data_IF_441484944503
#
_entry.id   IF_441484944503
#
_cell.length_a   1.000
_cell.length_b   1.000
_cell.length_c   1.000
_cell.angle_alpha   90.00
_cell.angle_beta   90.00
_cell.angle_gamma   90.00
#
_symmetry.space_group_name_H-M   'P 1'
#
loop_
_entity.id
_entity.type
_entity.pdbx_description
1 polymer ?
#
# COMPACT_ATOMS: atom_id res chain seq x y z
N UNK A 1 -41.92 30.51 22.95
CA UNK A 1 -40.98 30.55 22.40
C UNK A 1 -41.11 29.15 21.40
N UNK A 2 -41.70 30.05 20.34
CA UNK A 2 -42.40 29.39 19.02
C UNK A 2 -40.83 28.34 18.20
N UNK A 3 -41.01 27.20 18.01
CA UNK A 3 -39.96 26.15 17.08
C UNK A 3 -39.72 26.87 16.01
N UNK A 4 -40.24 27.97 15.44
CA UNK A 4 -39.43 28.59 14.38
C UNK A 4 -38.75 29.55 14.42
N UNK A 5 -38.38 29.80 16.05
CA UNK A 5 -36.99 30.89 16.46
C UNK A 5 -36.23 30.31 16.31
N UNK A 6 -35.90 28.43 16.97
CA UNK A 6 -34.84 27.62 16.95
C UNK A 6 -34.35 27.61 15.52
N UNK A 7 -34.68 26.95 14.45
CA UNK A 7 -34.78 26.99 12.97
C UNK A 7 -33.37 27.81 12.01
N UNK A 8 -34.07 29.25 13.05
CA UNK A 8 -33.31 30.64 12.81
C UNK A 8 -32.07 30.70 13.49
N UNK A 9 -31.63 29.50 14.10
CA UNK A 9 -30.16 29.99 15.31
C UNK A 9 -29.25 29.19 14.30
N UNK A 10 -29.36 27.84 13.85
CA UNK A 10 -28.77 27.03 13.32
C UNK A 10 -28.15 27.30 11.42
N UNK A 11 -28.64 28.07 11.16
CA UNK A 11 -28.20 28.56 9.84
C UNK A 11 -27.62 29.78 9.19
N UNK A 12 -26.92 30.23 10.30
CA UNK A 12 -25.98 31.50 9.38
C UNK A 12 -25.49 31.24 8.00
N UNK A 13 -26.11 32.25 7.28
CA UNK A 13 -26.07 31.74 5.82
C UNK A 13 -26.50 30.19 4.91
N UNK A 14 -27.23 30.15 4.80
CA UNK A 14 -27.62 29.26 3.56
C UNK A 14 -26.98 29.10 2.56
N UNK A 15 -25.50 28.30 2.38
CA UNK A 15 -24.78 27.15 2.31
C UNK A 15 -25.84 25.69 2.13
N UNK A 16 -26.45 25.59 0.78
CA UNK A 16 -26.20 24.22 0.93
C UNK A 16 -25.21 23.29 1.02
N UNK A 17 -25.33 22.65 1.73
CA UNK A 17 -24.35 21.55 1.85
C UNK A 17 -24.03 21.03 0.55
N UNK A 18 -22.61 21.81 -0.06
CA UNK A 18 -22.19 20.66 -1.57
C UNK A 18 -21.91 19.41 -1.02
N UNK A 19 -22.90 18.45 -1.44
CA UNK A 19 -22.58 17.40 -2.05
C UNK A 19 -21.37 17.26 -2.76
N UNK A 20 -20.30 16.01 -2.70
CA UNK A 20 -19.29 15.78 -3.48
C UNK A 20 -19.58 15.76 -4.67
N UNK A 21 -19.77 17.00 -5.48
CA UNK A 21 -19.77 16.78 -6.98
C UNK A 21 -18.79 16.40 -7.84
N UNK A 22 -18.75 15.15 -7.76
CA UNK A 22 -17.63 14.58 -9.24
C UNK A 22 -18.18 15.29 -9.89
N UNK A 23 -17.64 16.20 -11.10
CA UNK A 23 -17.60 16.23 -12.10
C UNK A 23 -18.15 15.17 -13.25
N UNK A 24 -18.93 15.90 -13.76
CA UNK A 24 -19.46 14.45 -15.11
C UNK A 24 -18.36 13.53 -15.72
N UNK A 25 -17.20 14.33 -15.96
CA UNK A 25 -16.28 13.68 -16.06
C UNK A 25 -15.67 12.92 -15.45
N UNK A 26 -15.03 13.22 -14.07
CA UNK A 26 -14.54 12.61 -13.14
C UNK A 26 -15.53 11.55 -12.69
N UNK A 27 -17.22 11.30 -12.48
CA UNK A 27 -17.93 10.20 -12.48
C UNK A 27 -17.95 9.55 -13.54
N UNK A 28 -17.66 9.84 -14.60
CA UNK A 28 -17.68 8.67 -15.66
C UNK A 28 -16.18 7.83 -15.98
N UNK A 29 -15.25 8.21 -15.69
CA UNK A 29 -13.61 8.18 -15.20
C UNK A 29 -14.28 6.89 -14.27
N UNK A 30 -14.68 7.41 -13.06
CA UNK A 30 -14.61 6.42 -12.09
C UNK A 30 -15.22 5.64 -12.33
N UNK A 31 -16.61 5.39 -12.95
CA UNK A 31 -17.37 4.14 -13.52
C UNK A 31 -16.97 3.43 -14.32
N UNK A 32 -15.69 3.81 -15.73
CA UNK A 32 -15.07 3.00 -15.96
C UNK A 32 -13.92 2.50 -15.22
N UNK A 33 -13.71 2.88 -14.40
CA UNK A 33 -13.26 2.08 -13.82
C UNK A 33 -12.96 1.05 -12.88
N UNK A 34 -13.86 1.88 -11.86
CA UNK A 34 -14.88 0.57 -10.69
C UNK A 34 -15.71 -0.78 -12.15
N UNK A 35 -16.28 -0.63 -12.96
CA UNK A 35 -16.84 -1.54 -14.04
C UNK A 35 -15.94 -2.40 -14.72
N UNK A 36 -14.74 -2.02 -14.99
CA UNK A 36 -13.81 -2.65 -15.62
C UNK A 36 -13.18 -4.15 -15.16
N UNK A 37 -13.02 -3.91 -14.05
CA UNK A 37 -12.16 -5.21 -13.36
C UNK A 37 -13.63 -6.29 -13.19
N UNK A 38 -14.32 -5.69 -12.54
CA UNK A 38 -16.34 -6.45 -12.28
C UNK A 38 -16.39 -6.85 -13.90
N UNK A 39 -16.57 -6.51 -14.84
CA UNK A 39 -16.79 -7.02 -16.21
C UNK A 39 -15.64 -8.14 -16.66
N UNK A 40 -14.37 -7.83 -16.38
CA UNK A 40 -13.60 -8.62 -16.68
C UNK A 40 -13.24 -9.89 -15.89
N UNK A 41 -13.77 -10.06 -14.87
CA UNK A 41 -14.40 -11.15 -13.37
C UNK A 41 -15.21 -12.15 -14.43
N UNK A 42 -16.68 -10.91 -14.57
CA UNK A 42 -17.86 -11.58 -15.37
C UNK A 42 -17.48 -11.90 -16.58
N UNK A 43 -16.89 -12.26 -17.69
CA UNK A 43 -16.03 -12.57 -18.74
C UNK A 43 -15.49 -13.82 -18.44
N UNK A 44 -14.73 -13.85 -17.36
CA UNK A 44 -13.72 -14.65 -17.12
C UNK A 44 -14.46 -15.73 -16.58
N UNK A 45 -15.31 -15.71 -15.53
CA UNK A 45 -16.30 -16.69 -14.85
C UNK A 45 -17.33 -17.87 -16.14
N UNK A 46 -17.47 -16.59 -17.04
CA UNK A 46 -18.26 -17.56 -18.16
C UNK A 46 -17.66 -18.24 -19.48
N UNK A 47 -15.85 -18.18 -18.85
CA UNK A 47 -15.03 -19.16 -20.23
C UNK A 47 -14.67 -19.90 -18.85
N UNK A 48 -14.48 -19.76 -17.70
CA UNK A 48 -14.43 -20.84 -16.91
C UNK A 48 -15.59 -22.53 -16.26
N UNK A 49 -16.86 -21.69 -16.30
CA UNK A 49 -17.73 -22.79 -15.87
C UNK A 49 -19.04 -21.55 -17.17
N UNK A 50 -20.11 -22.86 -17.51
CA UNK A 50 -21.46 -22.71 -17.92
C UNK A 50 -22.37 -21.75 -16.92
N UNK A 51 -22.02 -22.69 -15.39
CA UNK A 51 -23.28 -22.15 -14.65
C UNK A 51 -22.63 -21.97 -13.44
N UNK A 52 -23.03 -21.60 -12.02
CA UNK A 52 -22.46 -21.34 -10.66
C UNK A 52 -22.92 -23.17 -10.18
N UNK A 53 -23.41 -24.01 -10.66
CA UNK A 53 -24.19 -25.04 -10.06
C UNK A 53 -22.63 -26.04 -9.79
N UNK A 54 -21.46 -25.94 -10.25
CA UNK A 54 -20.50 -26.65 -10.08
C UNK A 54 -19.63 -26.03 -9.31
N UNK A 55 -19.55 -24.80 -9.07
CA UNK A 55 -18.86 -24.38 -8.04
C UNK A 55 -19.52 -24.42 -6.61
N UNK A 56 -21.01 -24.69 -6.55
CA UNK A 56 -21.96 -24.25 -5.54
C UNK A 56 -22.01 -25.29 -5.01
N UNK A 57 -21.81 -26.52 -5.47
CA UNK A 57 -22.17 -28.29 -5.67
C UNK A 57 -20.58 -28.99 -5.47
N UNK A 58 -19.61 -28.25 -5.85
CA UNK A 58 -18.36 -28.84 -6.05
C UNK A 58 -18.44 -28.93 -4.20
N UNK A 59 -17.89 -30.35 -3.35
CA UNK A 59 -16.77 -30.48 -2.62
C UNK A 59 -15.48 -30.55 -2.71
N UNK A 60 -14.93 -29.32 -2.62
CA UNK A 60 -13.50 -28.94 -3.17
C UNK A 60 -12.51 -29.98 -2.79
N UNK A 61 -12.88 -30.48 -1.87
CA UNK A 61 -12.08 -31.54 -1.61
C UNK A 61 -12.03 -32.59 -2.91
N UNK A 62 -12.60 -33.28 -3.74
CA UNK A 62 -12.61 -33.99 -4.75
C UNK A 62 -12.67 -33.76 -6.26
N UNK A 63 -12.14 -32.65 -6.70
CA UNK A 63 -11.74 -32.09 -7.89
C UNK A 63 -10.29 -32.87 -8.44
N UNK A 64 -10.60 -32.86 -9.56
CA UNK A 64 -9.48 -33.22 -10.64
C UNK A 64 -8.41 -31.92 -10.25
N UNK A 65 -7.33 -31.84 -10.81
CA UNK A 65 -6.45 -31.14 -10.67
C UNK A 65 -6.20 -29.45 -11.59
N UNK A 66 -7.12 -29.72 -13.01
CA UNK A 66 -7.49 -28.70 -14.08
C UNK A 66 -8.51 -28.11 -13.65
N UNK A 67 -9.94 -29.17 -12.99
CA UNK A 67 -10.75 -28.21 -12.18
C UNK A 67 -10.43 -27.45 -11.05
N UNK A 68 -9.50 -28.02 -10.30
CA UNK A 68 -8.90 -27.15 -9.02
C UNK A 68 -8.35 -25.61 -9.67
N UNK A 69 -7.72 -25.72 -10.50
CA UNK A 69 -7.22 -24.35 -10.84
C UNK A 69 -8.54 -23.52 -11.12
N UNK A 70 -9.52 -24.21 -11.94
CA UNK A 70 -10.75 -23.55 -12.26
C UNK A 70 -11.45 -22.74 -11.58
N UNK A 71 -11.80 -23.78 -10.36
CA UNK A 71 -12.30 -23.19 -8.69
C UNK A 71 -11.47 -22.46 -8.21
N UNK A 72 -10.39 -22.50 -8.28
CA UNK A 72 -9.28 -21.37 -7.74
C UNK A 72 -9.50 -19.85 -7.96
N UNK A 73 -9.26 -19.60 -9.93
CA UNK A 73 -9.72 -18.55 -10.22
C UNK A 73 -11.70 -18.49 -10.42
N UNK A 74 -12.51 -19.07 -10.42
CA UNK A 74 -13.64 -18.38 -10.41
C UNK A 74 -14.02 -18.21 -8.92
N UNK A 75 -13.59 -18.71 -7.82
CA UNK A 75 -13.24 -17.65 -6.11
C UNK A 75 -12.49 -16.41 -6.57
N UNK A 76 -11.03 -16.14 -7.27
CA UNK A 76 -10.66 -15.31 -7.30
C UNK A 76 -11.44 -14.05 -7.95
N UNK A 77 -12.11 -14.55 -9.48
CA UNK A 77 -13.59 -13.57 -9.76
C UNK A 77 -14.39 -13.14 -8.94
N UNK A 78 -14.64 -13.92 -8.10
CA UNK A 78 -16.07 -13.37 -6.97
C UNK A 78 -15.82 -12.80 -6.00
N UNK A 79 -14.44 -12.43 -5.62
CA UNK A 79 -13.73 -11.84 -4.75
C UNK A 79 -13.52 -10.42 -5.43
N UNK A 80 -13.38 -10.45 -6.86
CA UNK A 80 -13.49 -9.25 -7.45
C UNK A 80 -14.53 -8.49 -7.86
N UNK A 81 -15.21 -9.64 -8.17
CA UNK A 81 -16.80 -9.00 -7.91
C UNK A 81 -17.40 -8.34 -6.83
N UNK A 82 -17.41 -8.88 -5.57
CA UNK A 82 -17.48 -8.33 -4.32
C UNK A 82 -17.06 -7.18 -4.01
N UNK A 83 -15.83 -7.02 -4.36
CA UNK A 83 -14.54 -5.40 -3.99
C UNK A 83 -15.68 -4.75 -5.23
N UNK A 84 -15.86 -5.02 -6.27
CA UNK A 84 -16.09 -3.88 -7.08
C UNK A 84 -17.71 -3.59 -6.81
N UNK A 85 -18.55 -4.56 -6.87
CA UNK A 85 -20.06 -3.98 -6.48
C UNK A 85 -20.17 -3.27 -5.01
N UNK A 86 -19.28 -3.40 -3.99
CA UNK A 86 -19.36 -2.74 -3.51
C UNK A 86 -18.71 -1.62 -3.55
N UNK A 87 -18.10 -1.24 -4.37
CA UNK A 87 -17.02 0.00 -4.60
C UNK A 87 -18.59 1.17 -5.69
N UNK A 88 -19.21 0.06 -5.96
CA UNK A 88 -20.41 0.90 -6.89
C UNK A 88 -21.51 1.35 -5.83
N UNK A 89 -22.06 0.65 -4.90
CA UNK A 89 -22.75 1.04 -3.78
C UNK A 89 -22.07 2.41 -2.69
N UNK A 90 -21.12 2.28 -2.65
CA UNK A 90 -19.86 3.18 -1.83
C UNK A 90 -20.01 4.70 -2.46
N UNK A 91 -19.59 4.48 -3.64
CA UNK A 91 -19.92 5.28 -4.91
C UNK A 91 -21.26 6.36 -4.97
N UNK A 92 -22.79 5.65 -5.00
CA UNK A 92 -23.28 6.00 -4.94
C UNK A 92 -23.62 6.94 -3.68
N UNK A 93 -23.40 6.51 -2.64
CA UNK A 93 -23.44 7.02 -1.42
C UNK A 93 -22.54 8.18 -1.22
N UNK A 94 -21.47 8.42 -1.23
CA UNK A 94 -20.60 9.90 -1.39
C UNK A 94 -21.05 10.61 -2.43
N UNK A 95 -22.22 10.56 -3.32
CA UNK A 95 -23.00 11.48 -3.74
C UNK A 95 -24.31 12.09 -2.92
N UNK A 96 -24.40 11.33 -1.82
CA UNK A 96 -25.33 11.87 -0.60
C UNK A 96 -24.70 12.44 0.73
N UNK A 97 -23.60 12.55 0.72
CA UNK A 97 -22.44 13.17 2.02
C UNK A 97 -22.59 14.42 2.10
N UNK A 98 -22.51 15.16 2.70
CA UNK A 98 -22.03 16.78 2.28
C UNK A 98 -20.48 16.77 2.74
N UNK A 99 -20.06 17.90 1.49
CA UNK A 99 -18.71 18.09 1.96
C UNK A 99 -18.61 19.25 2.74
N UNK A 100 -19.04 18.82 4.45
CA UNK A 100 -18.71 20.09 5.20
C UNK A 100 -17.25 20.00 5.78
N UNK A 101 -16.32 20.76 5.80
CA UNK A 101 -14.97 20.76 5.82
C UNK A 101 -14.21 20.91 7.25
N UNK A 102 -15.86 20.36 7.93
CA UNK A 102 -15.36 19.78 9.44
C UNK A 102 -16.57 19.56 9.82
N UNK A 103 -16.99 17.99 9.71
CA UNK A 103 -17.92 17.25 9.33
C UNK A 103 -18.23 17.22 11.62
N UNK A 104 -19.25 17.40 11.86
CA UNK A 104 -20.29 16.77 12.99
C UNK A 104 -19.76 15.83 13.44
N UNK A 105 -19.76 15.14 14.64
CA UNK A 105 -19.56 14.09 14.75
C UNK A 105 -19.36 12.81 14.38
N UNK A 106 -20.99 12.68 14.11
CA UNK A 106 -21.70 11.92 13.29
C UNK A 106 -21.01 11.51 11.64
N UNK A 107 -20.99 12.99 11.11
CA UNK A 107 -20.00 12.82 9.60
C UNK A 107 -19.04 12.07 9.92
N UNK A 108 -18.61 12.37 11.12
CA UNK A 108 -17.20 11.99 11.05
C UNK A 108 -16.69 9.85 11.23
N UNK A 109 -18.04 9.81 11.76
CA UNK A 109 -18.34 8.17 12.24
C UNK A 109 -19.09 7.74 10.71
N UNK A 110 -20.17 8.28 9.97
CA UNK A 110 -20.00 7.76 9.02
C UNK A 110 -18.71 7.64 7.76
N UNK A 111 -17.78 8.73 7.89
CA UNK A 111 -16.89 8.51 6.88
C UNK A 111 -15.71 7.50 7.42
N UNK A 112 -15.48 7.33 8.46
CA UNK A 112 -14.73 6.40 9.34
C UNK A 112 -15.70 4.97 8.95
N UNK A 113 -16.53 4.80 9.31
CA UNK A 113 -17.31 3.66 8.78
C UNK A 113 -17.04 3.33 7.55
N UNK A 114 -16.80 4.47 6.57
CA UNK A 114 -17.03 3.78 4.93
C UNK A 114 -15.35 3.70 4.54
N UNK A 115 -14.64 4.22 5.37
CA UNK A 115 -12.99 4.01 5.35
C UNK A 115 -12.84 3.00 6.21
N UNK A 116 -13.33 1.80 6.92
CA UNK A 116 -12.81 1.27 7.73
C UNK A 116 -13.30 0.00 6.68
N UNK A 117 -14.81 0.04 6.03
CA UNK A 117 -14.94 -1.51 5.49
C UNK A 117 -13.99 -1.49 4.28
N UNK A 118 -14.04 0.13 3.27
CA UNK A 118 -12.43 0.09 1.93
C UNK A 118 -11.48 -0.82 2.36
N UNK A 119 -11.62 -0.48 3.77
CA UNK A 119 -9.68 -0.79 4.27
C UNK A 119 -9.94 -2.18 4.48
N UNK A 120 -10.79 -2.96 4.93
CA UNK A 120 -11.14 -4.33 5.35
C UNK A 120 -11.00 -4.90 3.60
N UNK A 121 -11.63 -4.50 3.00
CA UNK A 121 -11.84 -4.81 1.15
C UNK A 121 -9.70 -4.99 0.58
N UNK A 122 -9.45 -3.23 0.53
CA UNK A 122 -7.97 -3.52 0.53
C UNK A 122 -7.35 -4.33 1.00
N UNK A 123 -6.99 -4.56 2.48
CA UNK A 123 -6.32 -5.94 2.51
C UNK A 123 -6.61 -7.24 2.19
N UNK A 124 -8.12 -7.31 1.85
CA UNK A 124 -8.24 -8.93 1.40
C UNK A 124 -7.49 -9.10 0.06
N UNK A 125 -7.65 -7.64 -1.10
CA UNK A 125 -7.33 -7.84 -2.47
C UNK A 125 -5.92 -7.64 -2.24
N UNK A 126 -5.07 -6.98 -1.29
CA UNK A 126 -3.83 -6.84 -1.23
C UNK A 126 -2.88 -8.57 -1.28
N UNK A 127 -3.90 -9.18 -0.10
CA UNK A 127 -3.94 -10.80 0.03
C UNK A 127 -3.68 -11.81 -0.91
N UNK A 128 -5.16 -11.17 -1.52
CA UNK A 128 -5.22 -11.97 -3.25
C UNK A 128 -4.02 -11.79 -4.15
N UNK A 129 -4.16 -10.82 -4.11
CA UNK A 129 -3.07 -10.40 -5.15
C UNK A 129 -1.27 -10.61 -4.67
N UNK A 130 -1.20 -10.45 -3.41
CA UNK A 130 0.13 -11.21 -3.01
C UNK A 130 0.15 -13.11 -3.34
N UNK A 131 -1.09 -13.54 -3.22
CA UNK A 131 -0.76 -14.99 -3.64
C UNK A 131 -0.80 -15.55 -4.86
N UNK A 132 -1.45 -14.22 -5.92
CA UNK A 132 -1.56 -14.53 -7.11
C UNK A 132 -0.22 -14.13 -7.97
N UNK A 133 0.40 -13.54 -7.34
CA UNK A 133 1.75 -13.02 -7.89
C UNK A 133 2.78 -13.82 -7.75
N UNK A 134 2.77 -14.79 -6.47
CA UNK A 134 3.25 -16.01 -6.01
C UNK A 134 3.01 -17.08 -6.73
N UNK A 135 1.19 -17.45 -7.34
CA UNK A 135 1.20 -18.38 -8.22
C UNK A 135 2.10 -18.15 -9.80
N UNK A 136 1.72 -17.15 -10.29
CA UNK A 136 2.44 -16.41 -11.50
C UNK A 136 3.97 -17.38 -11.53
N UNK A 137 4.81 -16.86 -10.02
CA UNK A 137 6.38 -16.75 -10.28
C UNK A 137 6.68 -18.25 -9.31
N UNK A 138 5.96 -18.63 -8.84
CA UNK A 138 6.42 -20.47 -8.27
C UNK A 138 5.32 -21.10 -8.98
N UNK A 139 4.35 -21.06 -9.22
CA UNK A 139 3.64 -22.84 -8.97
C UNK A 139 4.06 -23.06 -10.36
N UNK A 140 4.29 -24.21 -10.84
CA UNK A 140 4.89 -25.04 -11.88
C UNK A 140 3.56 -25.90 -12.26
N UNK A 141 2.90 -26.24 -11.54
CA UNK A 141 1.93 -27.65 -12.14
C UNK A 141 0.53 -27.04 -11.70
N UNK A 142 -0.49 -27.72 -12.44
CA UNK A 142 -2.00 -27.60 -11.66
C UNK A 142 -2.12 -28.47 -10.20
N UNK A 143 -1.60 -29.07 -9.83
CA UNK A 143 -1.72 -30.07 -8.74
C UNK A 143 -1.40 -29.36 -7.27
N UNK A 144 -0.96 -27.81 -7.67
CA UNK A 144 -0.47 -26.91 -6.45
C UNK A 144 -2.05 -25.88 -6.17
N UNK A 145 -2.57 -25.87 -7.33
CA UNK A 145 -3.77 -25.64 -6.81
C UNK A 145 -4.79 -26.07 -5.65
N UNK A 146 -4.72 -27.71 -6.40
CA UNK A 146 -5.66 -28.70 -5.45
C UNK A 146 -4.99 -28.81 -4.06
N UNK A 147 -3.92 -28.55 -4.03
CA UNK A 147 -3.19 -28.75 -2.88
C UNK A 147 -3.67 -27.34 -2.07
N UNK A 148 -3.66 -26.05 -2.46
CA UNK A 148 -3.71 -25.27 -1.96
C UNK A 148 -5.19 -25.11 -1.32
N UNK A 149 -5.96 -25.60 -1.89
CA UNK A 149 -7.46 -25.80 -2.06
C UNK A 149 -7.97 -26.50 -0.78
N UNK A 150 -7.29 -27.62 -0.92
CA UNK A 150 -7.46 -28.67 0.48
C UNK A 150 -6.84 -28.51 1.61
N UNK A 151 -5.53 -26.94 1.65
CA UNK A 151 -5.18 -26.66 2.43
C UNK A 151 -6.08 -25.74 3.50
N UNK A 152 -7.15 -24.77 2.47
CA UNK A 152 -8.10 -23.76 2.93
C UNK A 152 -8.93 -24.80 3.80
N UNK A 153 -9.43 -25.63 2.94
CA UNK A 153 -10.34 -26.42 3.49
C UNK A 153 -9.92 -27.49 5.20
N UNK A 154 -9.30 -27.62 5.55
CA UNK A 154 -8.31 -28.37 6.22
C UNK A 154 -7.92 -27.28 7.03
N UNK A 155 -7.74 -25.89 7.04
CA UNK A 155 -7.41 -24.60 7.90
C UNK A 155 -9.00 -24.35 8.78
N UNK A 156 -10.03 -24.49 7.76
CA UNK A 156 -11.42 -23.99 8.47
C UNK A 156 -11.81 -25.20 9.20
N UNK A 157 -11.02 -26.35 8.93
CA UNK A 157 -12.13 -27.83 10.05
C UNK A 157 -11.23 -27.78 11.13
N UNK A 158 -9.95 -27.77 10.99
CA UNK A 158 -9.07 -27.09 12.46
C UNK A 158 -9.30 -26.07 13.15
N UNK A 159 -9.39 -25.08 12.55
CA UNK A 159 -9.88 -23.65 13.58
C UNK A 159 -11.21 -23.98 13.88
N UNK A 160 -12.38 -24.80 13.05
CA UNK A 160 -12.99 -25.14 13.90
C UNK A 160 -13.44 -26.09 15.24
N UNK A 161 -12.38 -27.45 14.73
CA UNK A 161 -11.80 -28.32 16.08
C UNK A 161 -11.62 -27.76 17.21
N UNK A 162 -10.53 -26.70 16.79
CA UNK A 162 -9.86 -25.89 18.00
C UNK A 162 -11.02 -25.46 18.61
N UNK A 163 -11.85 -24.26 18.35
CA UNK A 163 -13.30 -23.28 18.95
C UNK A 163 -13.63 -24.28 19.56
N UNK A 164 -13.99 -25.54 18.97
CA UNK A 164 -14.94 -26.74 19.72
C UNK A 164 -14.45 -27.59 20.78
N UNK A 165 -13.15 -27.18 20.93
CA UNK A 165 -12.09 -28.39 21.94
C UNK A 165 -12.26 -26.90 23.42
N UNK A 166 -12.03 -25.66 22.95
CA UNK A 166 -12.19 -24.54 23.80
C UNK A 166 -13.29 -24.60 24.36
N UNK A 167 -14.28 -24.62 23.94
CA UNK A 167 -15.74 -24.03 24.14
C UNK A 167 -16.43 -25.04 25.08
N UNK A 168 -15.73 -26.56 24.68
CA UNK A 168 -16.70 -28.07 24.97
C UNK A 168 -15.45 -28.42 25.69
N UNK A 169 -15.20 -28.46 26.65
CA UNK A 169 -14.30 -29.01 27.59
C UNK A 169 -13.29 -30.21 26.85
N UNK A 170 -12.61 -29.57 26.08
CA UNK A 170 -11.63 -30.57 25.10
C UNK A 170 -12.04 -31.27 24.24
N UNK A 171 -13.62 -31.90 23.89
CA UNK A 171 -14.31 -32.38 23.58
C UNK A 171 -13.60 -32.27 21.84
N UNK A 172 -13.85 -33.37 21.18
CA UNK A 172 -13.77 -33.66 19.59
C UNK A 172 -14.83 -34.35 19.24
N UNK A 173 -15.03 -33.49 17.36
CA UNK A 173 -16.00 -33.67 16.54
C UNK A 173 -15.23 -34.32 15.58
N UNK A 174 -15.96 -36.17 16.09
CA UNK A 174 -14.94 -36.81 14.96
C UNK A 174 -15.05 -36.94 13.43
N UNK A 175 -16.07 -36.08 12.98
CA UNK A 175 -16.80 -36.23 11.41
C UNK A 175 -15.50 -35.14 11.01
N UNK A 176 -15.78 -34.11 11.62
CA UNK A 176 -14.39 -32.56 11.18
C UNK A 176 -13.07 -33.56 11.57
N UNK A 177 -12.28 -33.99 12.65
CA UNK A 177 -11.46 -34.87 12.38
C UNK A 177 -11.12 -35.60 11.40
N UNK A 178 -12.69 -36.57 11.00
CA UNK A 178 -12.00 -37.20 9.66
C UNK A 178 -12.04 -36.21 8.40
N UNK A 179 -12.86 -35.26 8.31
CA UNK A 179 -11.89 -34.44 7.10
C UNK A 179 -10.56 -33.92 7.18
N UNK A 180 -10.07 -33.46 8.33
CA UNK A 180 -8.64 -33.08 8.54
C UNK A 180 -7.63 -33.97 7.99
N UNK A 181 -8.07 -35.33 8.24
CA UNK A 181 -7.25 -36.87 8.25
C UNK A 181 -7.40 -36.40 6.62
N UNK A 182 -8.42 -36.69 6.21
CA UNK A 182 -8.70 -36.47 4.16
C UNK A 182 -7.90 -35.78 3.97
N UNK A 183 -7.88 -34.67 4.50
CA UNK A 183 -7.25 -33.34 3.34
C UNK A 183 -5.79 -33.48 4.01
N UNK A 184 -5.41 -34.18 4.78
CA UNK A 184 -4.18 -34.01 4.98
C UNK A 184 -3.23 -34.96 4.19
N UNK A 185 -4.10 -36.11 4.44
CA UNK A 185 -3.12 -37.48 3.58
C UNK A 185 -3.69 -37.06 1.99
N UNK A 186 -4.88 -36.38 1.29
CA UNK A 186 -4.74 -35.90 0.13
C UNK A 186 -2.99 -35.06 -0.24
N UNK A 187 -3.38 -33.92 0.68
CA UNK A 187 -1.88 -32.73 0.01
C UNK A 187 -0.75 -33.63 0.12
N UNK A 188 -0.53 -34.53 1.38
CA UNK A 188 0.51 -35.78 1.08
C UNK A 188 0.60 -36.16 -0.07
N UNK A 189 -0.08 -36.79 -0.68
CA UNK A 189 -0.29 -37.64 -1.65
C UNK A 189 -0.04 -36.51 -3.18
N UNK A 190 -0.69 -35.65 -3.57
CA UNK A 190 0.14 -34.89 -4.04
C UNK A 190 0.92 -34.00 -4.19
N UNK A 191 1.61 -33.47 -2.65
CA UNK A 191 2.96 -33.25 -3.02
C UNK A 191 3.85 -34.22 -3.30
N UNK A 192 3.33 -36.01 -2.80
CA UNK A 192 4.61 -37.02 -3.47
C UNK A 192 4.67 -37.10 -4.52
N UNK A 193 3.00 -37.04 -5.57
CA UNK A 193 3.24 -36.99 -6.89
C UNK A 193 3.98 -35.62 -7.74
N UNK A 194 4.11 -34.65 -6.93
CA UNK A 194 4.61 -33.15 -7.67
C UNK A 194 6.35 -33.79 -7.36
N UNK A 195 6.49 -34.70 -6.52
CA UNK A 195 7.84 -34.83 -6.07
C UNK A 195 8.51 -33.97 -5.01
N UNK A 196 8.06 -33.19 -4.43
CA UNK A 196 7.99 -31.77 -3.45
C UNK A 196 7.62 -32.09 -1.87
N UNK A 197 9.10 -31.42 -1.29
CA UNK A 197 8.72 -31.46 0.12
C UNK A 197 8.15 -30.25 1.18
N UNK A 198 8.41 -29.45 0.26
CA UNK A 198 7.77 -28.03 0.81
C UNK A 198 7.34 -27.62 -0.35
N UNK A 199 6.01 -26.21 -0.31
CA UNK A 199 5.56 -25.80 -1.07
C UNK A 199 5.45 -24.20 -0.23
N UNK A 200 5.29 -23.37 -1.29
CA UNK A 200 5.35 -21.85 -1.16
C UNK A 200 4.72 -21.05 -0.16
N UNK A 201 3.46 -21.92 -0.17
CA UNK A 201 2.15 -21.65 0.89
C UNK A 201 2.03 -22.03 2.14
N UNK A 202 2.72 -23.02 2.38
CA UNK A 202 2.40 -23.89 3.17
C UNK A 202 3.44 -23.79 4.71
N UNK A 203 2.72 -23.83 5.63
CA UNK A 203 3.52 -23.71 6.96
C UNK A 203 4.00 -25.31 7.09
N UNK A 204 4.86 -26.35 7.10
CA UNK A 204 5.75 -27.64 7.02
C UNK A 204 5.19 -28.16 8.84
N UNK A 205 4.92 -26.94 9.60
CA UNK A 205 5.38 -26.98 10.88
C UNK A 205 4.16 -27.42 11.59
N UNK A 206 3.24 -26.62 11.52
CA UNK A 206 1.91 -26.52 11.50
C UNK A 206 0.72 -27.30 10.82
N UNK A 207 1.38 -27.37 9.63
CA UNK A 207 0.50 -28.75 8.46
C UNK A 207 0.96 -30.02 8.86
N UNK A 208 2.35 -30.35 9.68
CA UNK A 208 2.47 -31.40 10.30
C UNK A 208 2.28 -31.95 11.42
N UNK A 209 1.56 -30.73 12.53
CA UNK A 209 0.84 -30.99 13.95
C UNK A 209 -0.39 -30.67 13.62
N UNK A 210 -0.82 -30.68 12.13
CA UNK A 210 -2.12 -30.21 12.22
C UNK A 210 -2.96 -28.96 13.19
N UNK A 211 -2.32 -28.07 12.88
CA UNK A 211 -2.48 -26.54 13.90
C UNK A 211 -2.88 -25.52 12.87
N UNK A 212 -4.29 -24.76 13.15
CA UNK A 212 -4.20 -23.75 12.36
C UNK A 212 -3.48 -22.39 12.65
N UNK A 213 -3.15 -21.68 11.96
CA UNK A 213 -3.54 -21.87 10.29
C UNK A 213 -2.07 -22.16 9.93
N UNK A 214 -2.19 -23.26 8.75
CA UNK A 214 -1.53 -24.46 8.27
C UNK A 214 -0.67 -23.86 6.77
N UNK A 215 -1.24 -22.61 6.54
CA UNK A 215 -0.64 -21.64 5.82
C UNK A 215 0.35 -20.78 6.30
N UNK A 216 1.38 -20.00 5.57
CA UNK A 216 2.17 -19.15 5.83
C UNK A 216 1.75 -18.16 6.40
N UNK A 217 2.37 -17.05 7.64
CA UNK A 217 1.60 -16.17 7.95
C UNK A 217 1.56 -15.40 6.41
N UNK A 218 0.61 -14.28 6.76
CA UNK A 218 0.05 -13.74 5.81
C UNK A 218 1.21 -12.18 5.46
N UNK A 219 2.42 -11.82 6.42
CA UNK A 219 3.25 -11.18 6.10
C UNK A 219 3.92 -11.56 5.77
N UNK A 220 4.32 -13.14 5.68
CA UNK A 220 5.68 -14.03 4.97
C UNK A 220 4.76 -13.77 3.44
N UNK A 221 3.99 -14.22 2.68
CA UNK A 221 3.33 -13.98 1.86
C UNK A 221 3.71 -12.94 1.24
N UNK A 222 3.17 -11.85 1.75
CA UNK A 222 3.53 -10.39 1.29
C UNK A 222 4.50 -9.91 1.19
N UNK A 223 5.50 -10.37 1.92
CA UNK A 223 6.54 -9.89 1.64
C UNK A 223 7.41 -10.90 0.87
N UNK A 224 7.44 -11.96 0.55
CA UNK A 224 7.78 -12.82 -0.24
C UNK A 224 7.29 -12.68 -1.70
N UNK A 225 5.76 -11.95 -1.92
CA UNK A 225 5.80 -11.44 -3.11
C UNK A 225 5.82 -10.14 -3.66
N UNK A 226 6.44 -9.17 -2.51
CA UNK A 226 6.77 -8.22 -2.89
C UNK A 226 8.56 -8.13 -3.61
N UNK A 227 9.11 -9.42 -3.54
CA UNK A 227 10.53 -9.86 -3.84
C UNK A 227 10.37 -10.14 -5.74
N UNK A 228 9.04 -10.73 -5.64
CA UNK A 228 8.99 -11.27 -7.33
C UNK A 228 8.16 -10.13 -8.09
N UNK A 229 7.74 -9.41 -7.19
CA UNK A 229 6.33 -8.48 -7.93
C UNK A 229 7.16 -7.79 -9.15
N UNK A 230 6.76 -7.39 -9.97
CA UNK A 230 7.42 -6.39 -11.22
C UNK A 230 7.18 -4.59 -10.34
N UNK A 231 7.29 -3.99 -10.89
CA UNK A 231 7.05 -2.13 -10.64
C UNK A 231 5.66 -1.52 -10.24
N UNK A 232 4.95 -2.48 -11.35
CA UNK A 232 3.36 -2.11 -10.76
C UNK A 232 2.86 -2.71 -10.13
N UNK A 233 2.94 -4.25 -9.97
CA UNK A 233 2.52 -4.84 -9.14
C UNK A 233 2.72 -4.88 -7.48
N UNK A 234 4.74 -4.41 -7.61
CA UNK A 234 4.89 -3.44 -6.11
C UNK A 234 4.12 -2.18 -5.75
N UNK A 235 3.48 -1.20 -6.71
CA UNK A 235 2.94 -0.39 -6.61
C UNK A 235 1.62 -0.77 -6.37
N UNK A 236 0.68 -1.45 -6.56
CA UNK A 236 -0.71 -1.77 -6.53
C UNK A 236 -0.54 -3.19 -5.11
N UNK A 237 0.34 -3.68 -4.73
CA UNK A 237 0.53 -4.45 -3.30
C UNK A 237 0.55 -3.52 -2.37
N UNK A 238 1.36 -1.85 -2.27
CA UNK A 238 1.68 -1.01 -1.55
C UNK A 238 3.60 -1.20 -1.07
N UNK A 239 4.15 -0.19 -0.92
CA UNK A 239 5.75 -0.13 -0.72
C UNK A 239 5.83 -0.80 0.73
N UNK A 240 4.84 -0.96 2.22
CA UNK A 240 5.15 -2.04 2.84
C UNK A 240 4.04 -2.67 3.42
N UNK A 241 4.32 -3.68 4.13
CA UNK A 241 3.27 -4.38 4.80
C UNK A 241 2.22 -3.33 5.41
N UNK A 242 2.98 -2.41 6.38
CA UNK A 242 2.92 -1.48 7.20
C UNK A 242 1.65 -0.76 6.51
N UNK A 243 1.36 -0.18 5.36
CA UNK A 243 0.89 0.71 4.27
C UNK A 243 -0.05 0.12 3.88
N UNK A 244 0.28 -1.29 3.35
CA UNK A 244 -0.37 -2.21 2.42
C UNK A 244 -1.63 -2.97 3.28
N UNK A 245 -1.44 -3.12 4.73
CA UNK A 245 -2.23 -4.16 5.59
C UNK A 245 -2.26 -4.02 6.81
N UNK A 246 -0.99 -3.85 7.32
CA UNK A 246 -1.12 -3.55 9.03
C UNK A 246 -2.17 -2.53 9.35
N UNK A 247 -1.64 -1.01 9.01
CA UNK A 247 -2.27 0.02 9.25
C UNK A 247 -4.39 -0.29 8.65
N UNK A 248 -4.09 -0.72 7.54
CA UNK A 248 -5.79 -1.37 7.10
C UNK A 248 -6.47 -2.18 7.73
N UNK A 249 -5.33 -3.46 8.39
CA UNK A 249 -6.18 -3.97 9.90
C UNK A 249 -6.34 -3.64 11.17
N UNK A 250 -5.53 -2.41 11.41
CA UNK A 250 -5.56 -1.58 12.83
C UNK A 250 -7.26 -1.40 12.57
N UNK A 251 -7.94 -0.91 11.33
CA UNK A 251 -8.77 0.03 11.36
C UNK A 251 -10.30 -1.15 11.53
N UNK A 252 -9.81 -2.47 11.35
CA UNK A 252 -10.84 -3.40 11.41
C UNK A 252 -11.19 -4.38 13.00
N UNK A 253 -10.13 -3.42 14.06
CA UNK A 253 -10.20 -3.26 15.37
C UNK A 253 -10.80 -2.08 16.19
N UNK A 254 -11.38 -2.26 17.51
CA UNK A 254 -11.70 -1.11 18.07
C UNK A 254 -10.53 -0.12 18.40
N UNK A 255 -10.38 1.18 17.65
CA UNK A 255 -9.37 2.00 18.39
C UNK A 255 -9.51 3.10 19.17
N UNK A 256 -10.07 2.66 20.73
CA UNK A 256 -11.34 2.94 21.77
C UNK A 256 -9.97 4.02 22.56
N UNK A 257 -8.49 4.22 22.49
CA UNK A 257 -8.07 5.21 22.77
C UNK A 257 -6.41 4.94 22.34
N UNK A 258 -6.21 4.35 21.37
CA UNK A 258 -5.43 4.63 20.10
C UNK A 258 -5.20 5.90 19.48
N UNK A 259 -3.76 6.71 19.40
CA UNK A 259 -3.68 7.48 18.41
C UNK A 259 -4.44 7.08 16.62
N UNK A 260 -5.53 7.49 16.61
CA UNK A 260 -6.45 7.19 15.07
C UNK A 260 -5.34 7.78 14.64
N UNK A 261 -4.32 6.81 13.75
CA UNK A 261 -3.22 7.34 12.70
C UNK A 261 -4.77 7.38 11.27
N UNK A 262 -5.49 7.49 11.55
CA UNK A 262 -6.96 7.56 10.32
C UNK A 262 -7.88 9.13 10.48
N UNK A 263 -7.18 10.08 11.90
CA UNK A 263 -8.09 10.56 12.44
C UNK A 263 -7.85 11.73 10.91
N UNK A 264 -7.03 12.17 10.39
CA UNK A 264 -6.71 12.88 9.53
C UNK A 264 -7.35 12.48 7.87
N UNK A 265 -7.11 11.01 8.13
CA UNK A 265 -7.46 10.51 6.94
C UNK A 265 -8.80 9.94 7.01
N UNK A 266 -9.89 10.23 7.50
CA UNK A 266 -10.92 10.02 7.67
C UNK A 266 -11.93 11.43 6.48
N UNK A 267 -10.86 11.40 5.30
CA UNK A 267 -11.69 12.32 4.45
C UNK A 267 -12.32 11.92 3.53
N UNK A 268 -13.44 12.44 2.80
CA UNK A 268 -13.52 12.23 1.56
C UNK A 268 -12.51 11.81 0.83
N UNK A 269 -12.03 12.72 0.16
CA UNK A 269 -10.55 12.47 -0.61
C UNK A 269 -9.96 10.95 -0.58
N UNK A 270 -9.46 10.93 0.64
CA UNK A 270 -8.80 9.39 0.84
C UNK A 270 -10.09 8.61 0.85
N UNK A 271 -11.59 8.50 1.02
CA UNK A 271 -12.09 7.62 0.28
C UNK A 271 -12.10 7.69 -0.77
N UNK A 272 -12.22 8.83 -1.83
CA UNK A 272 -12.12 8.45 -2.90
C UNK A 272 -10.91 7.52 -3.89
N UNK A 273 -9.92 8.32 -2.80
CA UNK A 273 -8.38 7.48 -3.33
C UNK A 273 -8.20 6.18 -3.23
N UNK A 274 -8.94 5.82 -1.96
CA UNK A 274 -9.03 4.17 -1.64
C UNK A 274 -10.02 3.33 -2.61
N UNK A 275 -11.48 4.35 -3.62
CA UNK A 275 -12.09 3.44 -4.79
C UNK A 275 -11.07 3.15 -5.78
N UNK A 276 -10.34 4.14 -6.09
CA UNK A 276 -9.42 4.31 -7.10
C UNK A 276 -7.98 2.90 -6.72
N UNK A 277 -7.53 3.22 -5.66
CA UNK A 277 -6.86 2.03 -5.46
C UNK A 277 -7.01 0.69 -5.14
N UNK A 278 -8.67 0.44 -4.30
CA UNK A 278 -9.08 -0.92 -4.62
C UNK A 278 -9.77 -1.36 -5.99
N UNK A 279 -9.49 -0.38 -6.96
CA UNK A 279 -10.25 -0.95 -8.65
C UNK A 279 -8.67 -0.87 -8.92
N UNK A 280 -7.60 -0.47 -8.86
CA UNK A 280 -6.44 -0.81 -9.05
C UNK A 280 -5.97 -2.01 -9.12
N UNK A 281 -5.79 -2.35 -7.20
CA UNK A 281 -5.63 -3.65 -6.86
C UNK A 281 -6.38 -4.69 -8.06
N UNK A 282 -7.83 -4.42 -8.35
CA UNK A 282 -8.61 -5.87 -8.68
C UNK A 282 -8.10 -5.73 -10.29
N UNK A 283 -7.82 -4.52 -10.81
CA UNK A 283 -7.38 -4.75 -12.23
C UNK A 283 -6.10 -5.52 -12.57
N UNK A 284 -4.85 -5.27 -11.06
CA UNK A 284 -4.02 -6.24 -11.39
C UNK A 284 -4.37 -7.80 -11.26
N UNK A 285 -5.05 -8.03 -9.84
CA UNK A 285 -5.78 -9.39 -9.93
C UNK A 285 -6.31 -10.11 -10.89
N UNK A 286 -7.04 -9.48 -11.86
CA UNK A 286 -8.06 -9.87 -13.01
C UNK A 286 -6.50 -10.02 -14.33
N UNK A 287 -5.70 -9.00 -14.48
CA UNK A 287 -4.71 -9.53 -14.97
C UNK A 287 -4.08 -10.60 -15.15
N UNK A 288 -3.58 -10.83 -13.42
CA UNK A 288 -2.75 -11.97 -13.53
C UNK A 288 -3.67 -13.52 -13.67
N UNK A 289 -4.83 -13.17 -13.18
CA UNK A 289 -5.85 -14.40 -13.38
C UNK A 289 -6.08 -14.64 -15.12
N UNK A 290 -6.27 -13.85 -15.55
CA UNK A 290 -5.81 -14.12 -17.13
C UNK A 290 -5.05 -14.87 -17.80
N UNK A 291 -3.57 -14.09 -17.43
CA UNK A 291 -2.30 -14.44 -17.57
C UNK A 291 -2.43 -15.73 -17.11
N UNK A 292 -2.05 -16.36 -15.96
CA UNK A 292 -2.58 -17.61 -15.38
C UNK A 292 -3.35 -18.79 -15.78
N UNK A 293 -4.95 -18.40 -16.10
CA UNK A 293 -5.28 -19.06 -16.82
C UNK A 293 -5.10 -19.61 -18.12
N UNK A 294 -4.32 -18.57 -19.34
CA UNK A 294 -4.11 -18.28 -20.10
C UNK A 294 -5.20 -18.36 -21.11
N UNK A 295 -5.86 -17.57 -20.87
CA UNK A 295 -7.17 -16.87 -21.96
C UNK A 295 -6.64 -15.69 -22.28
N UNK A 296 -7.39 -15.33 -23.09
CA UNK A 296 -7.04 -13.99 -23.59
C UNK A 296 -8.71 -13.30 -23.08
N UNK A 297 -8.26 -12.00 -22.63
CA UNK A 297 -9.34 -10.98 -22.15
C UNK A 297 -9.56 -10.44 -23.80
N UNK A 298 -10.75 -10.57 -24.11
CA UNK A 298 -11.34 -9.90 -25.48
C UNK A 298 -11.42 -8.56 -25.10
N UNK A 299 -11.92 -7.91 -23.61
CA UNK A 299 -12.42 -6.51 -23.19
C UNK A 299 -11.39 -5.72 -23.00
N UNK A 300 -10.22 -6.20 -23.08
CA UNK A 300 -8.73 -5.42 -22.78
C UNK A 300 -8.74 -4.50 -22.08
N UNK A 301 -8.55 -5.60 -19.83
CA UNK A 301 -8.59 -4.84 -19.18
C UNK A 301 -6.53 -5.54 -19.26
N UNK A 302 -6.18 -6.50 -19.77
CA UNK A 302 -4.84 -6.93 -19.98
C UNK A 302 -3.79 -6.10 -21.30
N UNK A 303 -4.66 -5.70 -22.61
CA UNK A 303 -4.63 -4.67 -23.42
C UNK A 303 -3.76 -3.72 -23.08
N UNK A 304 -4.92 -2.86 -21.79
CA UNK A 304 -5.17 -1.43 -21.81
C UNK A 304 -4.16 -1.32 -20.50
N UNK A 305 -4.23 -2.79 -19.98
CA UNK A 305 -2.85 -2.56 -18.15
C UNK A 305 -1.28 -2.69 -18.93
N UNK A 306 -1.49 -4.10 -20.26
CA UNK A 306 -0.19 -4.14 -20.92
C UNK A 306 0.51 -3.34 -21.89
N UNK A 307 -0.40 -2.89 -22.58
CA UNK A 307 0.25 -1.16 -22.96
C UNK A 307 0.63 -0.18 -22.20
N UNK A 308 0.14 0.21 -20.91
CA UNK A 308 0.67 0.52 -19.67
C UNK A 308 1.69 0.31 -18.84
N UNK A 309 1.19 -0.66 -19.09
CA UNK A 309 2.51 -1.45 -17.89
C UNK A 309 3.99 -0.94 -18.72
N UNK A 310 4.42 -1.31 -20.05
CA UNK A 310 5.61 -0.78 -21.11
C UNK A 310 5.60 0.37 -20.90
N UNK A 311 4.70 0.95 -20.43
CA UNK A 311 5.27 2.80 -20.67
C UNK A 311 4.79 3.22 -18.88
N UNK A 312 4.40 2.26 -17.74
CA UNK A 312 4.18 2.66 -16.93
C UNK A 312 5.14 3.71 -16.09
N UNK A 313 4.29 4.66 -15.54
CA UNK A 313 5.23 5.35 -14.36
C UNK A 313 5.47 4.89 -12.79
N UNK A 314 4.91 3.49 -12.35
CA UNK A 314 4.87 3.10 -11.30
C UNK A 314 6.83 2.67 -10.93
N UNK A 315 7.48 2.84 -11.60
CA UNK A 315 8.77 2.78 -11.54
C UNK A 315 9.14 4.37 -11.03
N UNK A 316 8.94 5.47 -11.63
CA UNK A 316 9.02 6.57 -11.31
C UNK A 316 8.39 6.92 -9.70
N UNK A 317 7.09 6.32 -9.33
CA UNK A 317 6.49 6.38 -8.25
C UNK A 317 7.29 5.70 -6.83
N UNK A 318 8.18 5.03 -7.44
CA UNK A 318 8.76 4.31 -6.59
C UNK A 318 10.31 4.67 -6.52
N UNK A 319 10.67 5.50 -7.49
CA UNK A 319 11.92 5.92 -7.27
C UNK A 319 12.58 6.69 -5.82
N UNK A 320 11.26 7.62 -5.24
CA UNK A 320 11.89 7.97 -3.95
C UNK A 320 11.94 6.82 -3.02
N UNK A 321 11.70 5.73 -3.19
CA UNK A 321 12.45 4.99 -2.10
C UNK A 321 13.89 4.26 -2.26
N UNK A 322 14.21 4.59 -3.22
CA UNK A 322 15.66 4.06 -3.64
C UNK A 322 16.42 5.36 -3.88
N UNK A 323 16.01 6.60 -3.20
CA UNK A 323 16.79 7.27 -3.56
C UNK A 323 18.32 7.41 -3.04
N UNK A 324 19.47 7.94 -3.79
CA UNK A 324 20.64 7.78 -3.56
C UNK A 324 21.09 9.32 -2.72
N UNK A 325 21.88 9.06 -1.43
CA UNK A 325 22.32 10.20 -0.85
C UNK A 325 23.46 9.41 -0.64
N UNK A 326 25.11 10.33 -0.47
CA UNK A 326 25.85 10.25 -0.27
C UNK A 326 26.18 10.43 1.32
N UNK A 327 27.30 9.45 2.36
CA UNK A 327 28.35 9.50 3.47
C UNK A 327 28.04 11.26 3.65
N UNK A 328 28.10 11.47 4.85
CA UNK A 328 27.86 12.96 5.13
C UNK A 328 27.47 14.32 4.61
N UNK A 329 26.13 13.91 3.77
CA UNK A 329 25.38 14.70 2.59
C UNK A 329 25.05 15.75 4.10
N UNK A 330 24.48 17.09 3.67
CA UNK A 330 23.42 17.76 4.84
C UNK A 330 22.39 17.47 3.90
N UNK A 331 21.11 16.95 4.62
CA UNK A 331 20.03 17.02 4.10
C UNK A 331 18.75 17.77 4.98
N UNK A 332 17.97 17.80 4.02
CA UNK A 332 16.55 18.21 4.15
C UNK A 332 15.08 17.01 4.94
N UNK A 333 14.95 17.00 5.66
CA UNK A 333 13.70 15.63 6.10
C UNK A 333 12.65 15.94 5.64
N UNK A 334 11.69 15.32 5.90
CA UNK A 334 9.75 15.31 5.36
C UNK A 334 9.55 16.39 6.34
N UNK A 335 9.86 16.82 7.74
CA UNK A 335 9.46 16.87 8.77
C UNK A 335 10.07 18.50 9.12
N UNK A 336 10.96 18.77 7.95
CA UNK A 336 11.60 20.04 8.19
C UNK A 336 12.78 20.33 9.03
N UNK A 337 13.66 19.02 9.32
CA UNK A 337 15.02 18.73 10.54
C UNK A 337 15.84 19.21 9.39
N UNK A 338 16.91 19.62 9.70
CA UNK A 338 18.28 19.59 9.20
C UNK A 338 19.08 18.36 9.37
N UNK A 339 19.60 17.41 9.17
CA UNK A 339 20.43 16.58 9.40
C UNK A 339 21.84 16.38 8.45
N UNK A 340 22.35 15.05 8.98
CA UNK A 340 23.47 14.43 8.07
C UNK A 340 23.78 13.31 7.73
N UNK A 341 23.64 12.80 6.90
CA UNK A 341 23.83 11.34 6.07
C UNK A 341 24.78 10.91 6.98
N UNK A 342 24.88 9.46 7.86
CA UNK A 342 26.07 8.44 8.83
C UNK A 342 26.18 7.49 8.11
N UNK A 343 25.09 6.66 8.05
CA UNK A 343 25.04 5.87 7.34
C UNK A 343 24.26 4.89 6.42
N UNK A 344 24.42 4.00 5.28
CA UNK A 344 23.54 4.05 4.58
C UNK A 344 22.95 2.35 4.64
N UNK A 345 21.49 1.82 4.72
CA UNK A 345 21.50 0.58 4.28
C UNK A 345 20.32 0.31 3.22
N UNK A 346 20.70 -0.70 2.06
CA UNK A 346 19.53 -1.06 1.29
C UNK A 346 19.04 -2.37 1.53
N UNK A 347 17.70 -2.56 1.69
CA UNK A 347 17.42 -3.81 2.11
C UNK A 347 16.86 -4.55 0.76
N UNK A 348 16.83 -5.78 1.01
CA UNK A 348 16.66 -6.58 0.39
C UNK A 348 15.53 -6.55 -1.05
N UNK A 349 14.54 -5.77 -0.51
CA UNK A 349 13.41 -5.21 -1.23
C UNK A 349 13.54 -4.33 -2.30
N UNK A 350 15.12 -3.57 -2.01
CA UNK A 350 15.61 -2.56 -3.02
C UNK A 350 15.27 -1.09 -2.26
N UNK A 351 14.61 -1.38 -0.98
CA UNK A 351 14.40 0.34 -0.71
C UNK A 351 15.60 0.76 0.63
N UNK A 352 16.08 2.00 0.22
CA UNK A 352 17.17 2.25 1.15
C UNK A 352 16.38 3.32 2.58
N UNK A 353 17.20 3.33 3.61
CA UNK A 353 16.87 3.69 4.28
C UNK A 353 18.38 4.47 4.80
N UNK A 354 18.89 5.73 5.96
CA UNK A 354 20.15 6.03 6.08
C UNK A 354 19.96 6.99 7.52
N UNK A 355 20.62 6.55 7.99
CA UNK A 355 21.47 6.54 9.68
C UNK A 355 21.40 8.12 9.50
N UNK A 356 20.96 9.36 10.23
CA UNK A 356 21.38 10.47 10.26
C UNK A 356 21.53 11.11 11.68
N UNK A 357 22.24 12.08 11.83
CA UNK A 357 22.48 12.94 12.89
C UNK A 357 22.11 14.05 12.65
N UNK A 358 21.02 14.71 13.41
CA UNK A 358 20.45 15.85 13.34
C UNK A 358 21.14 16.72 13.78
N UNK A 359 21.37 18.06 12.99
CA UNK A 359 21.79 19.23 13.11
C UNK A 359 21.07 20.32 13.34
N UNK A 360 19.44 20.53 13.44
CA UNK A 360 18.84 21.06 13.93
C UNK A 360 18.08 20.42 14.93
N UNK A 361 16.99 20.52 16.13
CA UNK A 361 16.41 20.21 17.36
C UNK A 361 16.08 18.48 16.33
N UNK A 362 15.88 17.69 17.65
CA UNK A 362 15.77 16.50 16.81
C UNK A 362 14.23 16.56 17.20
N UNK A 363 13.40 15.22 16.35
CA UNK A 363 12.41 15.07 17.17
C UNK A 363 11.97 14.95 18.31
N UNK A 364 12.72 13.93 18.95
CA UNK A 364 13.21 13.45 20.23
C UNK A 364 14.39 13.82 20.72
N UNK A 365 14.83 14.49 21.86
CA UNK A 365 15.44 15.25 22.49
C UNK A 365 17.03 13.76 22.85
N UNK A 366 16.61 12.81 23.00
CA UNK A 366 17.23 11.81 23.35
C UNK A 366 17.95 10.80 22.12
N UNK A 367 17.42 10.64 20.99
CA UNK A 367 17.53 10.18 19.65
C UNK A 367 17.99 11.45 19.00
N UNK A 368 19.40 11.90 19.12
CA UNK A 368 19.93 12.75 18.43
C UNK A 368 20.69 12.22 16.82
N UNK A 369 20.81 10.99 16.71
CA UNK A 369 20.47 10.04 15.89
C UNK A 369 19.30 9.28 15.71
N UNK A 370 19.36 8.77 14.46
CA UNK A 370 17.92 7.85 13.69
C UNK A 370 18.03 7.97 12.16
N UNK A 371 17.30 6.59 12.07
CA UNK A 371 17.23 5.68 11.40
C UNK A 371 15.98 6.23 10.11
N UNK A 372 15.89 6.79 9.02
CA UNK A 372 14.95 7.43 8.31
C UNK A 372 15.26 6.71 6.58
N UNK A 373 13.45 6.23 5.96
CA UNK A 373 13.52 5.91 5.17
C UNK A 373 13.64 6.87 3.70
N UNK A 374 14.28 6.23 3.13
CA UNK A 374 14.86 7.58 1.77
C UNK A 374 13.70 8.32 1.51
N UNK A 375 12.65 7.65 1.18
CA UNK A 375 11.41 8.46 0.75
C UNK A 375 11.10 9.61 1.67
N UNK A 376 11.50 9.66 2.67
CA UNK A 376 11.20 10.46 4.34
C UNK A 376 12.40 11.97 4.06
N UNK A 377 13.53 11.70 3.11
CA UNK A 377 14.64 13.02 2.49
C UNK A 377 13.53 13.82 1.71
N UNK A 378 13.98 15.10 1.78
CA UNK A 378 13.06 15.70 0.61
C UNK A 378 14.42 15.77 -0.69
N UNK A 379 15.61 16.57 0.09
CA UNK A 379 16.49 16.24 -0.79
C UNK A 379 17.83 16.71 -0.13
N UNK A 380 19.17 16.71 -1.01
CA UNK A 380 20.65 17.13 -0.71
C UNK A 380 20.67 18.27 -0.59
N UNK A 381 20.72 19.24 0.46
CA UNK A 381 21.11 20.62 0.89
C UNK A 381 22.55 20.86 0.41
N UNK A 382 23.49 19.92 0.65
CA UNK A 382 25.24 20.45 0.58
C UNK A 382 25.86 18.86 -0.04
N UNK A 383 26.57 18.97 -0.42
CA UNK A 383 27.81 17.40 -0.16
C UNK A 383 29.06 17.87 -0.31
N UNK A 384 29.74 17.04 0.29
CA UNK A 384 31.44 17.13 0.36
C UNK A 384 31.88 18.07 -1.04
N UNK A 385 31.68 17.16 -2.07
CA UNK A 385 32.46 16.93 -3.48
C UNK A 385 31.59 17.99 -4.23
N UNK A 386 30.36 18.88 -3.42
CA UNK A 386 30.16 19.99 -4.08
C UNK A 386 30.10 21.49 -3.68
N UNK A 387 30.71 21.42 -2.53
CA UNK A 387 31.01 22.61 -1.18
C UNK A 387 32.09 23.46 -1.91
N UNK A 388 32.95 23.15 -2.33
CA UNK A 388 34.24 24.37 -3.28
C UNK A 388 33.46 25.11 -4.28
N UNK A 389 32.45 24.23 -5.00
CA UNK A 389 31.79 24.65 -6.23
C UNK A 389 30.76 25.73 -6.06
N UNK A 390 29.89 25.25 -4.92
CA UNK A 390 29.16 26.53 -4.60
C UNK A 390 29.62 27.51 -4.08
N UNK A 391 30.60 27.47 -3.54
CA UNK A 391 31.81 28.96 -2.60
C UNK A 391 32.21 29.40 -3.80
N UNK A 392 32.96 28.84 -5.06
CA UNK A 392 33.14 29.41 -5.87
C UNK A 392 32.19 30.62 -6.85
N UNK A 393 30.93 29.78 -7.12
CA UNK A 393 29.87 30.03 -7.47
C UNK A 393 29.08 31.48 -6.90
N UNK A 394 29.20 31.38 -5.96
CA UNK A 394 28.67 32.17 -4.59
C UNK A 394 29.05 33.64 -4.72
N UNK A 395 31.15 33.31 -5.16
CA UNK A 395 31.84 34.41 -5.31
C UNK A 395 31.69 34.74 -6.40
N UNK A 396 31.58 34.18 -7.37
CA UNK A 396 31.66 34.79 -9.10
C UNK A 396 30.41 35.77 -8.72
N UNK A 397 28.91 35.03 -8.22
CA UNK A 397 27.71 35.86 -8.15
C UNK A 397 27.69 36.88 -7.44
N UNK A 398 28.59 37.77 -6.74
CA UNK A 398 29.14 38.94 -5.77
C UNK A 398 30.05 39.47 -6.51
N UNK A 399 29.54 40.03 -7.92
CA UNK A 399 30.22 40.85 -8.82
C UNK A 399 30.35 42.19 -8.42
N UNK A 400 30.47 42.61 -7.17
CA UNK A 400 30.87 44.11 -7.12
C UNK A 400 32.12 43.88 -5.44
N UNK A 401 33.12 45.00 -4.99
CA UNK A 401 34.27 45.46 -4.50
C UNK A 401 34.02 45.35 -3.21
N UNK A 402 32.57 44.71 -2.86
CA UNK A 402 32.56 44.63 -1.24
C UNK A 402 32.69 43.75 -0.26
N UNK A 403 33.28 44.00 0.55
CA UNK A 403 34.31 42.93 1.85
C UNK A 403 34.07 41.82 1.52
N UNK A 404 32.56 41.67 1.77
CA UNK A 404 31.98 40.35 1.72
C UNK A 404 32.56 39.24 0.35
N UNK A 405 33.17 40.12 -0.67
CA UNK A 405 33.68 39.21 -1.90
C UNK A 405 34.91 39.31 -1.48
N UNK A 406 35.81 39.75 -0.84
CA UNK A 406 36.85 39.53 -0.23
C UNK A 406 37.13 38.40 0.51
N UNK A 407 36.13 38.45 1.64
CA UNK A 407 36.01 37.35 2.77
C UNK A 407 35.11 36.37 2.06
N UNK A 408 34.86 36.28 1.19
CA UNK A 408 34.34 35.00 0.19
C UNK A 408 35.90 33.97 -0.23
N UNK A 409 36.62 34.73 -0.98
CA UNK A 409 37.79 34.67 -1.71
C UNK A 409 38.47 34.13 -0.92
N UNK A 410 38.54 34.48 0.54
CA UNK A 410 39.87 34.32 1.58
C UNK A 410 39.26 32.57 2.42
N UNK A 411 38.08 32.59 2.49
CA UNK A 411 37.30 31.24 2.67
C UNK A 411 37.58 30.43 1.94
N UNK A 412 37.67 30.60 0.53
CA UNK A 412 38.09 29.59 -0.58
C UNK A 412 39.48 28.89 -0.54
N UNK A 413 39.89 29.69 0.35
CA UNK A 413 41.47 28.54 0.18
C UNK A 413 41.60 28.16 1.08
N UNK A 414 40.38 27.50 1.96
CA UNK A 414 40.10 26.54 3.12
C UNK A 414 40.31 25.03 2.67
N UNK A 415 40.53 24.16 3.40
CA UNK A 415 40.23 22.93 2.87
C UNK A 415 38.61 22.58 2.63
N UNK A 416 38.19 21.64 1.86
CA UNK A 416 36.90 21.45 1.63
C UNK A 416 36.46 20.76 3.17
N UNK A 417 36.93 20.29 3.74
CA UNK A 417 36.16 20.16 5.58
C UNK A 417 35.81 21.07 5.80
N UNK A 418 36.68 21.98 6.06
CA UNK A 418 35.95 23.48 6.51
C UNK A 418 35.28 23.95 5.88
N UNK A 419 35.35 24.05 4.61
CA UNK A 419 34.26 24.81 3.93
C UNK A 419 32.96 24.18 4.20
N UNK A 420 32.90 22.88 4.22
CA UNK A 420 31.44 21.73 4.96
C UNK A 420 31.41 22.16 6.41
N UNK A 421 31.73 22.24 6.81
CA UNK A 421 31.83 23.19 8.47
C UNK A 421 30.92 24.18 8.15
N UNK A 422 31.78 25.46 7.64
CA UNK A 422 30.88 26.31 7.42
C UNK A 422 29.64 26.95 6.53
N UNK A 423 29.38 25.67 6.07
CA UNK A 423 27.99 25.14 5.22
C UNK A 423 27.04 25.04 6.22
N UNK A 424 27.72 23.78 6.69
CA UNK A 424 26.68 23.19 8.29
C UNK A 424 26.34 24.13 8.72
N UNK A 425 26.90 25.11 9.46
CA UNK A 425 27.05 26.33 10.53
C UNK A 425 26.01 27.30 9.50
N UNK A 426 26.07 27.39 8.63
CA UNK A 426 25.16 28.40 7.45
C UNK A 426 23.75 27.91 7.60
N UNK A 427 23.61 26.70 7.02
CA UNK A 427 22.40 26.25 7.15
C UNK A 427 21.48 26.25 8.19
N UNK A 428 22.10 25.90 9.39
CA UNK A 428 21.65 25.59 10.62
C UNK A 428 21.31 26.68 11.00
N UNK A 429 21.82 27.85 10.89
CA UNK A 429 21.82 29.36 11.38
C UNK A 429 20.12 29.95 11.04
N UNK A 430 20.52 29.58 9.24
CA UNK A 430 19.24 30.04 8.11
C UNK A 430 18.07 29.08 8.89
N UNK A 431 17.88 27.75 8.73
CA UNK A 431 17.26 26.82 9.48
C UNK A 431 16.63 27.47 10.61
N UNK A 432 17.19 27.66 11.96
CA UNK A 432 17.04 28.60 13.18
C UNK A 432 16.18 29.66 12.95
N UNK A 433 16.87 30.33 12.40
CA UNK A 433 15.97 31.97 11.46
C UNK A 433 14.71 31.71 11.23
N UNK A 434 14.42 30.69 10.76
CA UNK A 434 13.48 30.33 9.73
C UNK A 434 13.25 30.79 8.22
N UNK A 435 14.49 31.06 8.11
CA UNK A 435 15.03 31.53 6.69
C UNK A 435 15.30 30.78 5.28
N UNK A 436 15.58 29.55 5.98
CA UNK A 436 16.15 28.45 5.23
C UNK A 436 14.68 28.07 4.13
N UNK A 437 13.73 27.51 4.90
CA UNK A 437 12.47 27.40 3.68
C UNK A 437 12.04 28.58 2.48
N UNK A 438 12.28 29.40 3.01
CA UNK A 438 11.64 30.57 2.49
C UNK A 438 12.55 30.79 0.93
N UNK A 439 14.13 30.64 1.38
CA UNK A 439 15.18 30.50 0.54
C UNK A 439 14.88 29.38 -0.59
N UNK A 440 14.55 28.42 -0.04
CA UNK A 440 14.75 27.12 -1.22
C UNK A 440 13.42 26.72 -1.87
N UNK A 441 12.48 27.51 -1.20
CA UNK A 441 10.66 27.36 -2.15
C UNK A 441 11.58 29.24 -3.42
N UNK A 442 12.07 29.91 -3.40
CA UNK A 442 12.24 31.11 -4.27
C UNK A 442 13.54 30.88 -4.78
N UNK A 443 14.09 29.67 -4.59
CA UNK A 443 15.43 28.73 -5.30
C UNK A 443 14.49 27.63 -6.11
N UNK A 444 13.46 27.64 -6.18
CA UNK A 444 13.02 26.40 -6.62
C UNK A 444 13.36 25.27 -6.84
N UNK A 445 14.17 25.11 -5.50
CA UNK A 445 14.86 23.75 -4.87
C UNK A 445 13.34 23.14 -4.12
N UNK A 446 12.36 23.45 -3.39
CA UNK A 446 11.33 23.21 -2.84
C UNK A 446 10.07 23.93 -3.54
N UNK A 447 9.21 22.82 -4.07
CA UNK A 447 7.83 23.49 -4.97
C UNK A 447 6.92 23.86 -3.40
N UNK A 448 6.00 25.02 -3.36
CA UNK A 448 4.95 25.06 -2.87
C UNK A 448 3.85 23.59 -3.30
N UNK A 449 3.89 23.42 -2.17
CA UNK A 449 2.60 21.83 -2.10
C UNK A 449 1.48 22.38 -3.46
N UNK A 450 1.85 22.74 -4.19
CA UNK A 450 0.41 22.31 -5.39
C UNK A 450 -0.31 21.73 -4.91
N UNK A 451 -1.74 21.44 -4.65
CA UNK A 451 -2.80 20.47 -4.42
C UNK A 451 -2.84 19.51 -5.27
N UNK A 452 -2.05 18.21 -5.98
CA UNK A 452 -2.42 17.60 -6.35
C UNK A 452 -3.54 17.15 -6.88
N UNK A 453 -4.25 17.92 -7.90
CA UNK A 453 -4.89 17.61 -8.78
C UNK A 453 -5.06 16.01 -9.73
N UNK A 454 -5.13 15.05 -8.55
CA UNK A 454 -5.20 13.94 -9.13
C UNK A 454 -6.41 14.20 -10.16
N UNK A 455 -6.11 14.13 -11.31
CA UNK A 455 -7.10 14.61 -12.37
C UNK A 455 -7.62 13.11 -13.18
#
# INVERSE_FOLDING_TARGET
MSVEKEKKRLNPKGKKPANIKLTKEENKKLEAFIFAPVRSADRLLKNLYNDDSFYETATYARVDEKDAKKLFFYGVCKEVGKACIALINEKEFLQEVPAEIDPEPIGKIITGSIYDIQTYRIRKMVELLSILILFDKNCQKDEEYRIYLNAENMDLALSRQEDFRELHESRIIFNIQSSIDDFADRIKQDMLNLGVTELWFLDNIKFKKKKPSVFKAKKKLFLDALLVANADERFALGISYGRGYSRTSQCVHPLLGSHDYGKDYNTTKQIITNITYLSTICMHIMHLAYKIVGIIDPGGITKALGAKFEKSKASKLLEPMSKDFQLGDIVLTAWNELAKIMEEHKSKYGYKAYKVRYLSKPPLPEFPEDWIEAQNIIGTLMSKNMVRSFYEKFAQSLTHENEVGEAVKEVLKLPDEELFRYAEKAFLDFHNKGRLISMLLKAGFLKEKQEVDFS
#
